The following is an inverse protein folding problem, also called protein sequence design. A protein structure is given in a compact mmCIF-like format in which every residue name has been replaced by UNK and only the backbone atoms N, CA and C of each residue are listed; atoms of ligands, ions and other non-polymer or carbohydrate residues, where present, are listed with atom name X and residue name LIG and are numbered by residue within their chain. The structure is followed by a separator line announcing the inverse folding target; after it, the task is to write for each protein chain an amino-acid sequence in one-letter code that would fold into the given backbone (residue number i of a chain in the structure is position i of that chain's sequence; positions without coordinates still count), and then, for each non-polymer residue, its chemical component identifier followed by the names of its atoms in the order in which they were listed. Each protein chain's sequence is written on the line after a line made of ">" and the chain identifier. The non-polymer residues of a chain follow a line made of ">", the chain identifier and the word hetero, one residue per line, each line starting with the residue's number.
data_IF_762857536053
#
_entry.id   IF_762857536053
#
_cell.length_a   1.000
_cell.length_b   1.000
_cell.length_c   1.000
_cell.angle_alpha   90.00
_cell.angle_beta   90.00
_cell.angle_gamma   90.00
#
_symmetry.space_group_name_H-M   'P 1'
#
loop_
_entity.id
_entity.type
_entity.pdbx_description
1 polymer ?
#
# COMPACT_ATOMS: atom_id res chain seq x y z
N UNK A 1 -14.94 9.44 11.03
CA UNK A 1 -13.86 10.20 10.23
C UNK A 1 -12.95 9.20 9.74
N UNK A 2 -12.50 9.46 8.84
CA UNK A 2 -11.34 8.59 8.32
C UNK A 2 -9.74 8.13 8.93
N UNK A 3 -9.39 8.59 10.41
CA UNK A 3 -8.31 9.25 11.03
C UNK A 3 -7.54 10.00 10.52
N UNK A 4 -6.19 10.03 10.75
CA UNK A 4 -4.98 10.93 10.31
C UNK A 4 -4.70 10.49 8.95
N UNK A 5 -4.82 11.95 7.84
CA UNK A 5 -4.33 11.51 6.54
C UNK A 5 -2.54 10.90 6.27
N UNK A 6 -1.87 10.31 5.52
CA UNK A 6 -0.59 10.03 5.51
C UNK A 6 -0.36 11.59 4.61
N UNK A 7 -1.02 11.81 4.05
CA UNK A 7 -0.62 13.04 3.50
C UNK A 7 -1.42 13.80 3.08
N UNK A 8 -1.42 15.14 3.27
CA UNK A 8 -2.44 16.06 2.54
C UNK A 8 -1.45 17.26 1.65
N UNK A 9 -2.13 17.61 0.66
CA UNK A 9 -1.43 18.32 -0.43
C UNK A 9 -2.11 19.09 -1.05
N UNK A 10 -1.56 20.49 -2.02
CA UNK A 10 -2.31 21.10 -2.25
C UNK A 10 -2.15 21.63 -3.51
N UNK A 11 -2.76 21.32 -5.10
CA UNK A 11 -3.01 21.84 -6.18
C UNK A 11 -2.50 23.44 -6.22
N UNK A 12 -2.08 24.01 -7.60
CA UNK A 12 -1.94 25.30 -7.49
C UNK A 12 -3.39 25.70 -7.84
N UNK A 13 -4.30 25.03 -8.09
CA UNK A 13 -5.78 25.59 -8.36
C UNK A 13 -6.63 25.87 -7.04
N UNK A 14 -5.47 25.42 -6.30
CA UNK A 14 -6.58 25.68 -4.81
C UNK A 14 -7.31 24.44 -3.98
N UNK A 15 -7.00 23.39 -5.05
CA UNK A 15 -7.22 22.14 -4.19
C UNK A 15 -7.23 21.45 -3.39
N UNK A 16 -7.29 20.64 -2.28
CA UNK A 16 -7.01 19.87 -1.52
C UNK A 16 -7.01 18.18 -2.03
N UNK A 17 -5.64 17.94 -2.09
CA UNK A 17 -5.53 15.86 -2.12
C UNK A 17 -4.98 15.64 -0.68
N UNK A 18 -6.33 14.54 -0.19
CA UNK A 18 -5.72 13.82 0.80
C UNK A 18 -5.66 12.60 0.06
N UNK A 19 -4.29 11.99 0.60
CA UNK A 19 -3.91 10.58 0.65
C UNK A 19 -4.04 9.69 2.17
N UNK A 20 -4.80 8.34 1.70
CA UNK A 20 -4.99 7.26 2.62
C UNK A 20 -4.21 5.77 2.37
N UNK A 21 -3.16 5.49 2.94
CA UNK A 21 -3.11 4.07 2.49
C UNK A 21 -3.42 3.09 3.87
N UNK A 22 -3.62 2.31 2.67
CA UNK A 22 -4.24 1.09 4.07
C UNK A 22 -3.30 -0.40 3.39
N UNK A 23 -2.55 -1.24 4.08
CA UNK A 23 -1.78 -2.07 3.66
C UNK A 23 -2.26 -3.36 4.73
N UNK A 24 -2.63 -4.62 3.69
CA UNK A 24 -2.74 -5.61 4.15
C UNK A 24 -1.20 -6.30 4.13
N UNK A 25 -0.72 -7.63 4.80
CA UNK A 25 0.12 -8.74 4.62
C UNK A 25 -0.11 -9.80 4.72
N UNK A 26 -0.03 -10.75 4.11
CA UNK A 26 -0.74 -12.04 4.25
C UNK A 26 0.41 -12.53 4.23
N UNK A 27 1.15 -12.54 5.41
CA UNK A 27 2.53 -13.70 5.88
C UNK A 27 2.11 -15.01 5.50
N UNK A 28 2.43 -15.90 4.05
CA UNK A 28 2.09 -17.04 4.44
C UNK A 28 3.47 -18.27 4.79
N UNK A 29 3.74 -18.09 5.80
CA UNK A 29 4.75 -18.70 6.64
C UNK A 29 4.56 -20.27 6.00
N UNK A 30 3.73 -20.63 5.45
CA UNK A 30 3.17 -22.43 4.74
C UNK A 30 4.38 -22.45 3.53
N UNK A 31 4.70 -21.21 3.23
CA UNK A 31 5.75 -21.66 1.46
C UNK A 31 7.40 -22.15 2.04
N UNK A 32 7.54 -22.73 2.80
CA UNK A 32 8.98 -23.22 3.16
C UNK A 32 8.97 -24.51 2.09
N UNK A 33 9.28 -24.10 0.58
CA UNK A 33 9.89 -25.47 -0.06
C UNK A 33 10.78 -25.98 0.28
N UNK A 34 11.49 -27.08 0.80
CA UNK A 34 12.99 -27.27 0.84
C UNK A 34 13.21 -27.46 -0.57
N UNK A 35 14.02 -26.72 -1.06
CA UNK A 35 14.72 -27.17 -2.41
C UNK A 35 16.41 -27.29 -2.03
N UNK A 36 16.95 -28.38 -1.70
CA UNK A 36 18.27 -28.40 -1.07
C UNK A 36 19.46 -27.36 -0.65
N UNK A 37 18.99 -26.91 0.58
CA UNK A 37 20.22 -25.57 0.94
C UNK A 37 19.08 -24.58 0.94
N UNK A 38 18.27 -24.85 0.07
CA UNK A 38 17.90 -22.72 0.23
C UNK A 38 16.34 -23.09 0.80
N UNK A 39 15.73 -21.54 1.44
CA UNK A 39 14.54 -21.31 1.93
C UNK A 39 14.21 -20.13 0.99
N UNK A 40 13.21 -20.40 0.28
CA UNK A 40 12.76 -19.33 -0.17
C UNK A 40 11.09 -19.24 0.55
N UNK A 41 11.17 -17.76 1.11
CA UNK A 41 9.90 -17.26 1.72
C UNK A 41 9.20 -16.40 0.44
N UNK A 42 7.80 -16.59 0.15
CA UNK A 42 6.94 -15.38 -0.84
C UNK A 42 6.05 -14.91 0.53
N UNK A 43 6.45 -13.50 0.29
CA UNK A 43 5.73 -12.45 1.00
C UNK A 43 4.84 -11.56 -0.05
N UNK A 44 3.69 -11.65 0.07
CA UNK A 44 2.34 -10.91 -0.72
C UNK A 44 2.19 -9.72 0.15
N UNK A 45 2.46 -8.59 -0.07
CA UNK A 45 1.99 -7.32 0.57
C UNK A 45 1.05 -6.46 -0.43
N UNK A 46 -0.33 -6.53 -0.05
CA UNK A 46 -1.25 -5.92 -0.85
C UNK A 46 -1.35 -4.29 -0.02
N UNK A 47 -0.84 -3.43 -1.09
CA UNK A 47 -1.42 -1.70 -0.77
C UNK A 47 -2.69 -1.32 -0.99
N UNK A 48 -3.11 -0.61 -0.49
CA UNK A 48 -4.39 0.18 -1.35
C UNK A 48 -4.37 1.59 -1.19
N UNK A 49 -4.34 2.34 -1.75
CA UNK A 49 -4.29 4.05 -1.89
C UNK A 49 -5.47 4.69 -2.09
N UNK A 50 -5.81 5.64 -1.38
CA UNK A 50 -7.20 6.60 -1.89
C UNK A 50 -6.73 7.76 -2.14
N UNK A 51 -7.53 8.66 -3.18
CA UNK A 51 -7.08 9.71 -3.60
C UNK A 51 -7.89 10.28 -3.22
N UNK A 52 -8.24 11.40 -2.64
CA UNK A 52 -9.52 12.05 -1.91
C UNK A 52 -8.91 13.69 -2.62
N UNK A 53 -10.14 14.12 -3.39
CA UNK A 53 -9.67 15.81 -4.05
C UNK A 53 -11.00 16.34 -3.20
N UNK A 54 -11.00 17.63 -2.87
CA UNK A 54 -11.81 18.43 -2.56
C UNK A 54 -11.37 19.71 -2.96
N UNK A 55 -12.21 20.97 -3.56
CA UNK A 55 -12.04 22.23 -3.93
C UNK A 55 -12.05 23.25 -3.16
N UNK A 56 -11.59 24.28 -3.11
CA UNK A 56 -11.31 25.03 -1.85
C UNK A 56 -12.43 25.34 -0.89
N UNK A 57 -13.59 25.47 -1.21
CA UNK A 57 -14.83 25.39 -0.82
C UNK A 57 -14.53 23.87 0.51
N UNK A 58 -14.34 22.87 0.45
CA UNK A 58 -14.19 22.10 0.88
C UNK A 58 -15.28 20.91 0.54
N UNK A 59 -15.48 20.96 -0.98
CA UNK A 59 -16.39 19.94 -1.44
C UNK A 59 -15.74 19.19 -1.93
N UNK A 60 -16.18 17.63 -2.05
CA UNK A 60 -15.57 16.35 -2.67
C UNK A 60 -15.72 16.87 -3.82
N UNK A 61 -14.24 16.67 -4.69
CA UNK A 61 -14.77 17.29 -6.40
C UNK A 61 -14.31 15.39 -6.78
N UNK A 62 -13.40 14.80 -6.39
CA UNK A 62 -13.37 13.51 -6.98
C UNK A 62 -12.64 12.45 -5.85
N UNK A 63 -12.59 11.16 -6.14
CA UNK A 63 -11.78 10.23 -5.20
C UNK A 63 -11.19 8.99 -6.64
N UNK A 64 -10.40 8.55 -6.30
CA UNK A 64 -9.37 7.34 -6.70
C UNK A 64 -8.99 6.50 -6.04
N UNK A 65 -8.60 5.43 -6.06
CA UNK A 65 -8.17 4.28 -5.35
C UNK A 65 -7.82 3.75 -6.34
N UNK A 66 -6.55 3.43 -5.82
CA UNK A 66 -5.17 2.60 -6.58
C UNK A 66 -4.98 1.55 -5.82
N UNK A 67 -4.60 0.31 -6.39
CA UNK A 67 -4.27 -1.03 -5.31
C UNK A 67 -2.63 -1.89 -6.06
N UNK A 68 -1.91 -1.75 -5.11
CA UNK A 68 -0.61 -2.07 -5.48
C UNK A 68 -0.33 -3.66 -5.38
N UNK A 69 -0.48 -4.38 -5.59
CA UNK A 69 0.30 -5.96 -4.82
C UNK A 69 1.96 -5.62 -4.83
N UNK A 70 2.81 -6.31 -3.95
CA UNK A 70 4.45 -6.11 -4.19
C UNK A 70 4.70 -8.16 -3.64
N UNK A 71 5.03 -8.69 -4.48
CA UNK A 71 5.85 -9.56 -3.84
C UNK A 71 7.45 -9.51 -3.63
N UNK A 72 7.16 -10.09 -2.44
CA UNK A 72 8.58 -9.80 -1.83
C UNK A 72 9.25 -11.00 -1.67
N UNK A 73 10.29 -11.29 -2.50
CA UNK A 73 11.18 -12.80 -1.98
C UNK A 73 12.56 -12.83 -1.73
N UNK A 74 12.56 -13.37 -0.03
CA UNK A 74 13.91 -13.37 0.56
C UNK A 74 14.76 -14.97 0.29
N UNK A 75 15.75 -15.11 -0.15
CA UNK A 75 16.58 -16.17 -0.23
C UNK A 75 17.39 -16.04 0.80
N UNK A 76 17.27 -17.16 1.79
CA UNK A 76 17.96 -17.56 2.91
C UNK A 76 19.02 -18.28 2.64
N UNK A 77 20.05 -18.91 2.20
CA UNK A 77 21.17 -19.49 2.59
C UNK A 77 21.62 -19.92 3.87
N UNK A 78 21.21 -21.47 4.19
CA UNK A 78 21.93 -22.44 5.32
C UNK A 78 23.25 -23.16 4.94
N UNK A 79 24.19 -22.10 6.04
CA UNK A 79 25.39 -23.14 6.24
C UNK A 79 25.05 -24.48 6.86
#
# INVERSE_FOLDING_TARGET
>A
MYGKPEQTSFEDNGDEVILYSYSEGDFDATNLVPVVGTYIAKDEVRMKYIYIIFNKKGILKNYTITEMAQQTGRKGISF
#
